data_IF_517349206090
#
_entry.id   IF_517349206090
#
_cell.length_a   1.000
_cell.length_b   1.000
_cell.length_c   1.000
_cell.angle_alpha   90.00
_cell.angle_beta   90.00
_cell.angle_gamma   90.00
#
_symmetry.space_group_name_H-M   'P 1'
#
loop_
_entity.id
_entity.type
_entity.pdbx_description
1 polymer ?
#
# COMPACT_ATOMS: atom_id res chain seq x y z
N UNK A 1 -13.95 -3.79 27.43
CA UNK A 1 -12.06 -4.17 26.33
C UNK A 1 -11.82 -2.95 25.53
N UNK A 2 -10.72 -3.09 25.40
CA UNK A 2 -9.74 -2.15 24.99
C UNK A 2 -9.74 -1.21 23.66
N UNK A 3 -10.06 -0.46 23.42
CA UNK A 3 -10.39 0.81 22.04
C UNK A 3 -8.86 1.07 21.48
N UNK A 4 -7.42 0.19 22.08
CA UNK A 4 -6.26 0.67 21.93
C UNK A 4 -5.80 -0.06 20.75
N UNK A 5 -6.25 -1.01 20.23
CA UNK A 5 -5.69 -1.11 18.43
C UNK A 5 -5.79 -0.76 17.94
N UNK A 6 -7.61 0.13 17.76
CA UNK A 6 -7.91 0.80 17.06
C UNK A 6 -6.96 2.74 16.90
N UNK A 7 -7.09 3.15 17.96
CA UNK A 7 -6.55 4.07 18.39
C UNK A 7 -5.39 4.07 17.97
N UNK A 8 -4.38 3.03 18.12
CA UNK A 8 -2.65 2.41 17.79
C UNK A 8 -2.74 2.74 16.04
N UNK A 9 -3.74 2.06 15.08
CA UNK A 9 -4.15 2.39 13.64
C UNK A 9 -4.39 3.51 13.27
N UNK A 10 -5.57 4.91 14.49
CA UNK A 10 -5.60 5.60 13.70
C UNK A 10 -4.60 6.53 13.63
N UNK A 11 -3.90 6.81 15.02
CA UNK A 11 -2.61 7.32 15.00
C UNK A 11 -0.87 6.93 14.03
N UNK A 12 -1.54 5.56 13.90
CA UNK A 12 -0.27 4.89 12.51
C UNK A 12 -0.78 5.69 11.03
N UNK A 13 -2.07 5.33 10.64
CA UNK A 13 -2.82 6.49 9.82
C UNK A 13 -2.29 7.95 9.96
N UNK A 14 -2.54 8.73 10.47
CA UNK A 14 -2.33 9.98 11.04
C UNK A 14 -0.56 10.43 10.42
N UNK A 15 0.03 9.39 11.08
CA UNK A 15 1.76 9.38 10.87
C UNK A 15 1.76 9.20 9.15
N UNK A 16 1.46 8.24 8.97
CA UNK A 16 1.98 8.19 7.44
C UNK A 16 1.01 9.09 6.75
N UNK A 17 0.35 9.36 6.69
CA UNK A 17 -1.24 10.55 6.15
C UNK A 17 0.05 12.12 5.93
N UNK A 18 0.67 12.24 7.56
CA UNK A 18 1.34 13.32 7.89
C UNK A 18 2.89 13.32 6.71
N UNK A 19 3.79 12.12 6.89
CA UNK A 19 4.92 11.56 5.92
C UNK A 19 4.25 11.88 4.55
N UNK A 20 3.61 11.44 4.11
CA UNK A 20 2.63 11.53 2.24
C UNK A 20 2.92 12.81 1.81
N UNK A 21 2.50 13.58 2.69
CA UNK A 21 1.86 15.02 2.56
C UNK A 21 3.12 16.06 2.77
N UNK A 22 3.97 15.62 3.89
CA UNK A 22 5.42 16.63 3.73
C UNK A 22 6.37 15.92 2.25
N UNK A 23 6.16 15.01 1.55
CA UNK A 23 7.22 14.75 0.84
C UNK A 23 6.94 15.49 -0.50
N UNK A 24 7.93 16.38 -0.71
CA UNK A 24 8.11 17.71 -1.65
C UNK A 24 8.65 16.68 -2.48
N UNK A 25 9.05 15.99 -2.61
CA UNK A 25 9.85 15.59 -3.97
C UNK A 25 8.97 14.59 -4.81
N UNK A 26 9.22 15.53 -6.33
CA UNK A 26 8.16 15.42 -6.87
C UNK A 26 8.23 14.68 -8.35
N UNK A 27 9.27 12.88 -7.94
CA UNK A 27 10.23 12.04 -8.90
C UNK A 27 10.12 10.61 -8.26
N UNK A 28 9.37 10.15 -7.29
CA UNK A 28 9.07 9.14 -6.94
C UNK A 28 7.91 8.55 -7.43
N UNK A 29 8.69 6.73 -8.31
CA UNK A 29 7.59 6.36 -9.38
C UNK A 29 6.75 5.75 -8.20
N UNK A 30 6.91 5.71 -6.68
CA UNK A 30 6.41 5.15 -5.72
C UNK A 30 5.92 6.16 -4.95
N UNK A 31 5.71 7.57 -5.13
CA UNK A 31 4.30 8.26 -4.98
C UNK A 31 2.78 8.30 -5.15
N UNK A 32 2.92 7.86 -6.53
CA UNK A 32 1.85 7.34 -6.93
C UNK A 32 1.09 6.29 -5.98
N UNK A 33 1.79 5.45 -5.46
CA UNK A 33 0.73 4.18 -5.12
C UNK A 33 0.41 4.79 -3.58
N UNK A 34 1.68 5.23 -2.74
CA UNK A 34 1.39 5.83 -1.49
C UNK A 34 0.20 6.83 -1.39
N UNK A 35 -0.01 7.85 -2.38
CA UNK A 35 -0.69 8.66 -2.60
C UNK A 35 -2.27 7.91 -2.48
N UNK A 36 -2.40 6.73 -3.42
CA UNK A 36 -3.58 6.15 -3.19
C UNK A 36 -3.72 5.39 -1.97
N UNK A 37 -2.53 4.60 -1.28
CA UNK A 37 -2.48 3.89 0.28
C UNK A 37 -3.10 5.12 1.29
N UNK A 38 -3.10 6.24 0.61
CA UNK A 38 -3.55 7.69 1.74
C UNK A 38 -4.94 7.66 1.85
N UNK A 39 -4.55 7.83 -0.01
CA UNK A 39 -6.64 8.01 -0.22
C UNK A 39 -7.33 6.83 0.37
N UNK A 40 -7.36 5.82 0.56
CA UNK A 40 -8.14 5.02 1.17
C UNK A 40 -7.78 4.68 2.47
N UNK A 41 -7.02 5.47 3.55
CA UNK A 41 -6.96 5.34 4.23
C UNK A 41 -7.49 6.89 5.02
N UNK A 42 -7.65 7.53 4.17
CA UNK A 42 -8.59 8.77 4.77
C UNK A 42 -9.68 8.63 4.50
N UNK A 43 -10.50 7.90 3.87
CA UNK A 43 -11.66 7.14 3.60
C UNK A 43 -12.41 6.84 4.93
N UNK A 44 -11.07 5.55 5.27
CA UNK A 44 -11.40 4.73 6.57
C UNK A 44 -10.99 5.52 8.10
N UNK A 45 -10.24 6.45 7.54
CA UNK A 45 -9.62 6.58 9.58
C UNK A 45 -11.17 7.67 10.07
N UNK A 46 -12.28 8.35 9.58
CA UNK A 46 -12.99 8.87 9.68
C UNK A 46 -14.40 8.06 10.81
N UNK A 47 -14.42 6.84 10.01
CA UNK A 47 -15.15 5.65 10.70
C UNK A 47 -14.31 4.69 11.74
N UNK A 48 -12.72 5.11 11.96
CA UNK A 48 -12.37 4.75 13.11
C UNK A 48 -12.50 5.76 14.28
N UNK A 49 -12.37 6.97 13.66
CA UNK A 49 -12.37 7.60 15.01
C UNK A 49 -13.89 7.40 15.62
N UNK A 50 -15.10 7.84 14.66
CA UNK A 50 -16.27 7.17 15.16
C UNK A 50 -16.81 6.14 16.34
N UNK A 51 -15.98 5.14 15.67
CA UNK A 51 -16.64 3.62 16.56
C UNK A 51 -15.36 3.74 17.96
N UNK A 52 -14.67 4.57 17.99
CA UNK A 52 -13.70 5.04 19.07
C UNK A 52 -15.01 5.92 20.07
N UNK A 53 -15.64 6.54 19.83
CA UNK A 53 -16.71 7.80 20.12
C UNK A 53 -18.20 6.68 20.86
N UNK A 54 -18.39 5.23 19.66
CA UNK A 54 -19.72 4.87 20.13
C UNK A 54 -19.61 3.50 21.38
N UNK A 55 -18.52 3.10 21.71
CA UNK A 55 -18.31 2.37 22.80
C UNK A 55 -18.83 0.56 22.16
N UNK A 56 -18.53 0.77 21.10
CA UNK A 56 -19.03 -0.59 20.12
C UNK A 56 -18.46 -1.78 20.89
N UNK A 57 -19.81 -2.69 20.57
CA UNK A 57 -18.97 -4.08 21.31
C UNK A 57 -18.18 -4.99 20.65
N UNK A 58 -17.48 -5.56 22.03
CA UNK A 58 -15.85 -6.03 21.39
C UNK A 58 -16.09 -7.15 20.51
N UNK A 59 -15.82 -6.88 19.20
CA UNK A 59 -15.43 -8.11 18.08
C UNK A 59 -14.01 -8.30 18.06
N UNK A 60 -13.45 -9.89 17.77
CA UNK A 60 -12.61 -10.46 17.64
C UNK A 60 -11.79 -10.11 16.08
N UNK A 61 -13.02 -9.98 15.46
CA UNK A 61 -12.51 -10.07 14.05
C UNK A 61 -12.47 -8.89 13.68
N UNK A 62 -12.93 -7.23 14.42
CA UNK A 62 -12.39 -6.26 14.11
C UNK A 62 -11.29 -5.83 14.70
N UNK A 63 -10.94 -6.45 15.64
CA UNK A 63 -9.24 -5.93 16.70
C UNK A 63 -8.22 -6.39 15.41
N UNK A 64 -8.58 -7.69 15.39
CA UNK A 64 -7.51 -8.52 14.04
C UNK A 64 -7.00 -7.81 13.26
N UNK A 65 -8.34 -7.58 12.35
CA UNK A 65 -8.25 -6.57 10.97
C UNK A 65 -7.90 -5.34 11.28
N UNK A 66 -7.92 -4.91 12.54
CA UNK A 66 -7.38 -3.46 12.91
C UNK A 66 -5.82 -3.58 13.02
N UNK A 67 -4.99 -4.32 13.65
CA UNK A 67 -3.62 -4.89 14.53
C UNK A 67 -3.09 -5.61 12.20
N UNK A 68 -3.50 -6.16 11.90
CA UNK A 68 -3.23 -6.02 10.52
C UNK A 68 -3.20 -5.10 9.63
N UNK A 69 -3.83 -4.39 9.90
CA UNK A 69 -4.10 -2.75 9.07
C UNK A 69 -2.76 -1.80 9.68
N UNK A 70 -2.91 -2.32 11.11
CA UNK A 70 -1.88 -1.06 11.41
C UNK A 70 -0.63 -1.70 11.02
N UNK A 71 0.03 -3.09 11.33
CA UNK A 71 1.31 -3.51 10.44
C UNK A 71 2.02 -3.42 9.07
N UNK A 72 0.59 -3.31 8.05
CA UNK A 72 0.91 -3.22 7.11
C UNK A 72 0.83 -1.54 6.45
N UNK A 73 0.17 -0.85 7.49
CA UNK A 73 0.30 0.86 7.47
C UNK A 73 2.01 1.06 8.25
N UNK A 74 2.05 0.53 8.94
CA UNK A 74 3.55 0.89 9.50
C UNK A 74 4.97 -0.03 8.87
N UNK A 75 4.55 -0.82 8.21
CA UNK A 75 5.41 -1.41 6.51
C UNK A 75 5.33 -0.07 5.68
N UNK A 76 4.74 0.22 5.53
CA UNK A 76 4.81 1.11 4.46
C UNK A 76 5.04 2.49 4.90
N UNK A 77 5.01 2.84 6.29
CA UNK A 77 5.46 4.16 6.81
C UNK A 77 7.23 3.92 6.62
N UNK A 78 7.59 2.92 7.20
CA UNK A 78 9.11 2.66 6.94
C UNK A 78 9.70 2.03 6.29
N UNK A 79 9.01 1.58 4.84
CA UNK A 79 9.46 1.93 3.25
C UNK A 79 9.80 2.74 2.97
N UNK A 80 8.51 3.66 2.91
CA UNK A 80 9.20 5.23 2.71
C UNK A 80 10.18 5.79 3.48
N UNK A 81 10.21 6.04 4.57
CA UNK A 81 10.76 6.54 5.91
C UNK A 81 13.03 5.97 5.28
N UNK A 82 12.51 4.78 4.63
CA UNK A 82 14.34 4.60 4.34
C UNK A 82 14.69 4.53 2.69
N UNK A 83 13.53 4.85 2.16
CA UNK A 83 13.16 5.03 0.73
C UNK A 83 14.24 6.50 0.32
N UNK A 84 14.95 6.50 -0.67
CA UNK A 84 16.02 7.25 -1.03
C UNK A 84 16.23 7.40 -2.71
N UNK A 85 16.60 8.37 -3.51
CA UNK A 85 16.95 8.38 -4.86
C UNK A 85 17.92 7.23 -5.18
N UNK A 86 18.78 6.88 -4.42
CA UNK A 86 19.43 5.35 -4.34
C UNK A 86 18.73 4.49 -4.61
N UNK A 87 17.60 4.09 -4.38
CA UNK A 87 16.55 2.57 -3.89
C UNK A 87 16.32 2.38 -5.65
N UNK A 88 16.35 1.45 -5.63
CA UNK A 88 15.53 0.67 -7.15
C UNK A 88 14.26 1.55 -7.05
N UNK A 89 13.88 1.92 -8.20
CA UNK A 89 12.19 1.95 -8.39
C UNK A 89 11.56 0.60 -8.90
N UNK A 90 12.21 0.05 -9.48
CA UNK A 90 11.16 -1.20 -10.05
C UNK A 90 10.91 -2.00 -8.68
N UNK A 91 12.11 -2.44 -7.86
CA UNK A 91 11.84 -3.17 -6.50
C UNK A 91 10.79 -2.19 -5.80
N UNK A 92 11.38 -0.73 -5.14
CA UNK A 92 10.31 0.00 -4.89
C UNK A 92 8.51 -0.45 -5.18
N UNK A 93 8.46 -0.07 -6.66
CA UNK A 93 7.11 -0.49 -6.99
C UNK A 93 6.56 -1.96 -6.65
N UNK A 94 7.50 -2.73 -7.12
CA UNK A 94 6.91 -4.42 -7.17
C UNK A 94 6.88 -4.68 -4.91
N UNK A 95 7.76 -4.16 -4.41
CA UNK A 95 7.25 -4.15 -2.54
C UNK A 95 6.24 -2.71 -2.77
N UNK A 96 5.56 -2.34 -3.39
CA UNK A 96 4.45 -0.96 -2.83
C UNK A 96 3.36 -1.78 -3.27
N UNK A 97 3.15 -2.83 -4.25
CA UNK A 97 1.72 -3.23 -5.03
C UNK A 97 1.50 -4.14 -3.91
N UNK A 98 2.09 -4.99 -3.32
CA UNK A 98 1.28 -5.70 -2.29
C UNK A 98 0.62 -5.21 -1.37
N UNK A 99 1.32 -4.17 -0.70
CA UNK A 99 1.16 -3.20 0.88
C UNK A 99 -0.50 -2.54 0.59
N UNK A 100 -0.61 -2.39 -0.88
CA UNK A 100 -1.68 -1.38 -1.30
C UNK A 100 -2.65 -2.36 -1.39
N UNK A 101 -2.62 -3.81 -1.82
CA UNK A 101 -3.85 -4.52 -2.31
C UNK A 101 -4.01 -5.23 -0.85
N UNK A 102 -2.64 -5.08 0.55
CA UNK A 102 -3.18 -6.09 1.62
C UNK A 102 -4.27 -4.30 2.73
N UNK A 103 -3.45 -3.51 2.86
CA UNK A 103 -4.36 -1.94 3.18
C UNK A 103 -5.92 -2.10 2.72
N UNK A 104 -5.76 -1.85 1.20
CA UNK A 104 -7.10 -2.33 0.67
C UNK A 104 -8.15 -2.72 1.60
N UNK A 105 -7.91 -4.62 1.32
CA UNK A 105 -8.45 -5.84 1.93
C UNK A 105 -8.68 -5.67 3.11
N UNK A 106 -7.98 -5.50 4.07
CA UNK A 106 -7.97 -4.75 5.40
C UNK A 106 -8.76 -3.82 5.63
N UNK A 107 -8.84 -2.86 5.01
CA UNK A 107 -10.18 -1.71 5.39
C UNK A 107 -11.49 -1.73 4.88
N UNK A 108 -11.60 -2.67 3.86
CA UNK A 108 -12.57 -3.45 3.46
C UNK A 108 -13.21 -4.52 4.29
N UNK A 109 -12.52 -5.35 4.65
CA UNK A 109 -12.73 -6.16 5.92
C UNK A 109 -13.44 -5.63 7.22
N UNK A 110 -12.46 -4.52 7.46
CA UNK A 110 -13.00 -3.39 8.31
C UNK A 110 -14.20 -2.79 8.53
N UNK A 111 -14.74 -2.11 7.10
CA UNK A 111 -15.62 -1.61 6.84
C UNK A 111 -17.03 -2.76 6.80
N UNK A 112 -16.68 -4.24 6.50
CA UNK A 112 -17.91 -5.17 6.51
C UNK A 112 -18.21 -5.50 7.73
N UNK A 113 -17.57 -5.61 8.75
CA UNK A 113 -17.11 -5.81 9.77
C UNK A 113 -18.10 -5.18 11.00
N UNK A 114 -17.72 -3.39 10.78
CA UNK A 114 -18.35 -2.58 10.89
C UNK A 114 -19.67 -2.10 10.90
N UNK A 115 -20.16 -2.65 9.12
CA UNK A 115 -21.50 -2.69 9.13
C UNK A 115 -22.30 -3.93 9.26
N UNK A 116 -22.02 -4.76 9.66
CA UNK A 116 -22.37 -6.03 10.75
C UNK A 116 -23.08 -5.43 12.10
N UNK A 117 -21.98 -4.72 12.64
CA UNK A 117 -21.71 -4.66 14.01
C UNK A 117 -23.20 -3.38 14.18
N UNK A 118 -23.58 -2.31 13.13
CA UNK A 118 -24.01 -0.78 13.22
C UNK A 118 -25.49 -1.55 12.72
N UNK A 119 -25.61 -2.95 12.11
CA UNK A 119 -26.66 -3.06 11.07
C UNK A 119 -27.50 -3.57 12.93
N UNK A 120 -26.87 -4.47 13.71
CA UNK A 120 -28.02 -4.78 14.98
C UNK A 120 -27.93 -4.19 16.05
N UNK A 121 -27.06 -2.90 15.95
CA UNK A 121 -27.06 -1.38 16.19
C UNK A 121 -28.42 -0.11 16.35
N UNK A 122 -28.85 -0.79 15.47
CA UNK A 122 -29.66 0.67 14.56
C UNK A 122 -29.06 1.58 14.43
N UNK A 123 -28.31 1.99 14.39
CA UNK A 123 -27.18 3.52 13.55
C UNK A 123 -27.52 3.05 12.15
N UNK A 124 -28.45 3.99 11.85
CA UNK A 124 -28.90 4.42 10.41
C UNK A 124 -27.58 5.47 9.60
N UNK A 125 -26.97 6.14 10.74
CA UNK A 125 -26.06 7.50 9.44
C UNK A 125 -24.80 6.69 9.51
N UNK A 126 -24.30 5.81 10.33
CA UNK A 126 -23.10 5.14 9.92
C UNK A 126 -22.88 4.39 8.86
N UNK A 127 -24.26 3.67 8.88
CA UNK A 127 -24.11 2.61 7.55
C UNK A 127 -23.76 3.29 6.21
N UNK A 128 -24.17 4.63 6.06
CA UNK A 128 -24.69 5.20 4.90
C UNK A 128 -23.09 5.89 4.29
N UNK A 129 -21.62 6.11 5.56
CA UNK A 129 -20.56 6.35 5.40
C UNK A 129 -19.83 5.22 4.68
N UNK A 130 -20.40 4.26 5.90
CA UNK A 130 -20.01 2.82 5.21
C UNK A 130 -20.00 2.54 4.04
N UNK A 131 -20.96 2.83 3.57
CA UNK A 131 -21.17 1.83 2.30
C UNK A 131 -20.57 2.64 1.25
N UNK A 132 -20.25 4.45 1.78
CA UNK A 132 -19.81 4.99 0.41
C UNK A 132 -18.17 4.91 0.74
N UNK A 133 -17.68 4.36 1.65
CA UNK A 133 -16.67 4.41 2.33
C UNK A 133 -15.61 2.95 1.31
N UNK A 134 -16.81 2.02 1.59
CA UNK A 134 -16.53 0.57 0.42
C UNK A 134 -16.33 0.81 -0.38
N UNK A 135 -17.45 1.21 -1.52
CA UNK A 135 -17.50 1.70 -2.69
C UNK A 135 -15.99 2.49 -3.31
N UNK A 136 -16.35 3.75 -2.57
CA UNK A 136 -14.88 4.13 -2.86
C UNK A 136 -13.19 3.68 -2.85
N UNK A 137 -13.44 2.92 -1.83
CA UNK A 137 -12.37 1.74 -1.86
C UNK A 137 -11.96 0.83 -2.55
N UNK A 138 -13.12 0.14 -3.00
CA UNK A 138 -13.43 -0.87 -4.20
C UNK A 138 -12.91 0.13 -5.53
N UNK A 139 -12.88 0.96 -6.07
CA UNK A 139 -13.21 1.86 -7.03
C UNK A 139 -11.91 2.03 -7.20
N UNK A 140 -10.74 1.96 -6.39
CA UNK A 140 -9.28 2.55 -6.41
C UNK A 140 -8.78 1.23 -7.16
N UNK A 141 -8.30 1.95 -8.42
CA UNK A 141 -7.54 1.27 -9.07
C UNK A 141 -5.77 1.18 -9.51
N UNK A 142 -5.12 0.65 -9.57
CA UNK A 142 -3.56 1.12 -9.47
C UNK A 142 -3.08 0.45 -10.66
N UNK A 143 -2.11 1.14 -11.33
CA UNK A 143 -1.53 0.64 -12.65
C UNK A 143 -0.73 -0.66 -11.78
N UNK A 144 -0.53 -1.89 -12.33
CA UNK A 144 0.70 -2.65 -11.71
C UNK A 144 1.56 -2.98 -12.62
N UNK A 145 3.01 -2.63 -12.03
CA UNK A 145 4.31 -3.20 -12.93
C UNK A 145 4.30 -4.13 -12.52
N UNK A 146 3.92 -5.09 -11.90
CA UNK A 146 3.70 -6.63 -11.92
C UNK A 146 3.34 -7.44 -13.12
N UNK A 147 2.02 -6.94 -13.30
CA UNK A 147 1.53 -7.23 -14.65
C UNK A 147 2.06 -6.97 -15.94
N UNK A 148 2.91 -5.90 -16.03
CA UNK A 148 3.59 -5.57 -16.94
C UNK A 148 5.01 -6.49 -17.40
N UNK A 149 5.46 -7.20 -16.08
CA UNK A 149 6.65 -7.98 -15.61
C UNK A 149 6.05 -9.28 -16.09
N UNK A 150 5.44 -9.46 -15.41
CA UNK A 150 4.63 -11.33 -15.67
C UNK A 150 4.49 -11.09 -17.21
N UNK A 151 4.26 -10.29 -17.69
CA UNK A 151 3.64 -10.12 -20.02
C UNK A 151 4.87 -10.22 -20.13
N UNK A 152 6.12 -9.67 -19.78
CA UNK A 152 7.40 -9.51 -20.34
C UNK A 152 7.94 -10.49 -20.07
N UNK A 153 7.96 -11.39 -19.14
CA UNK A 153 8.69 -12.63 -18.75
C UNK A 153 7.89 -13.78 -19.44
N UNK A 154 6.39 -13.47 -19.74
CA UNK A 154 5.98 -14.64 -20.27
C UNK A 154 6.38 -14.92 -22.15
N UNK A 155 6.83 -14.03 -22.57
CA UNK A 155 6.54 -13.65 -23.65
C UNK A 155 8.35 -14.14 -23.95
N UNK A 156 9.25 -13.57 -22.97
CA UNK A 156 10.46 -14.45 -23.01
C UNK A 156 10.85 -15.83 -23.35
N UNK A 157 9.44 -16.49 -22.42
CA UNK A 157 10.18 -18.20 -22.70
C UNK A 157 9.74 -18.59 -23.57
N UNK A 158 8.59 -17.78 -24.40
CA UNK A 158 8.15 -18.19 -26.20
C UNK A 158 8.97 -18.36 -26.89
N UNK A 159 10.46 -18.05 -26.24
CA UNK A 159 11.38 -17.46 -27.78
C UNK A 159 11.00 -16.59 -28.29
N UNK A 160 10.31 -15.95 -28.25
CA UNK A 160 9.11 -14.38 -28.82
C UNK A 160 10.11 -13.23 -28.14
N UNK A 161 11.19 -12.72 -29.11
CA UNK A 161 11.50 -11.01 -28.31
C UNK A 161 10.50 -10.29 -27.06
N UNK A 162 11.09 -10.08 -25.81
CA UNK A 162 10.66 -9.50 -24.64
C UNK A 162 9.37 -8.38 -25.71
N UNK A 163 8.30 -8.38 -25.40
CA UNK A 163 7.37 -7.43 -26.10
C UNK A 163 7.50 -5.98 -25.68
N UNK A 164 8.39 -5.18 -27.01
CA UNK A 164 8.16 -3.68 -26.81
C UNK A 164 7.63 -3.09 -26.10
N UNK A 165 6.10 -3.49 -26.12
CA UNK A 165 5.40 -2.57 -25.73
C UNK A 165 5.01 -2.91 -24.20
N UNK A 166 5.46 -3.78 -23.70
CA UNK A 166 5.36 -3.65 -22.13
C UNK A 166 6.79 -3.40 -21.17
N UNK A 167 7.78 -3.35 -22.28
CA UNK A 167 9.03 -2.82 -21.62
C UNK A 167 8.50 -1.56 -21.75
N UNK A 168 8.20 -0.97 -23.01
CA UNK A 168 7.97 0.61 -22.52
C UNK A 168 6.49 1.18 -21.19
N UNK A 169 6.04 0.15 -21.55
CA UNK A 169 5.21 0.88 -20.08
C UNK A 169 5.87 0.61 -18.80
N UNK A 170 6.70 -0.24 -18.79
CA UNK A 170 7.53 -0.64 -17.51
C UNK A 170 8.57 0.97 -17.20
N UNK A 171 9.29 1.10 -18.45
CA UNK A 171 10.09 2.42 -18.47
C UNK A 171 8.98 4.09 -18.07
N UNK A 172 7.93 4.06 -18.74
CA UNK A 172 7.21 5.08 -18.21
C UNK A 172 6.72 5.36 -17.19
N UNK A 173 6.21 3.98 -16.46
CA UNK A 173 5.57 4.15 -15.00
C UNK A 173 6.42 4.09 -14.42
N UNK A 174 7.89 3.82 -14.65
CA UNK A 174 9.12 4.36 -13.52
C UNK A 174 9.98 5.31 -13.64
N UNK A 175 9.64 6.11 -15.27
CA UNK A 175 9.82 7.22 -15.00
C UNK A 175 11.75 7.16 -15.37
N UNK A 176 11.63 5.88 -16.22
CA UNK A 176 12.90 5.54 -16.71
C UNK A 176 13.17 6.00 -18.29
N UNK A 177 13.21 7.40 -18.66
CA UNK A 177 13.33 8.06 -19.86
C UNK A 177 14.33 8.28 -20.31
N UNK A 178 15.96 7.93 -19.99
CA UNK A 178 16.75 8.43 -20.28
C UNK A 178 17.92 7.03 -20.32
N UNK A 179 18.79 7.10 -20.44
CA UNK A 179 19.58 6.13 -21.07
C UNK A 179 20.91 5.83 -19.51
N UNK A 180 20.99 7.54 -18.71
CA UNK A 180 21.26 7.64 -17.37
C UNK A 180 20.48 7.03 -16.26
N UNK A 181 19.37 7.03 -16.49
CA UNK A 181 18.02 6.86 -15.82
C UNK A 181 18.19 5.13 -15.49
N UNK A 182 18.14 4.26 -16.77
CA UNK A 182 18.68 3.11 -16.90
C UNK A 182 19.67 2.41 -16.00
N UNK A 183 21.04 3.26 -16.41
CA UNK A 183 22.10 2.76 -15.78
C UNK A 183 22.05 3.33 -14.08
N UNK A 184 21.32 4.20 -13.35
CA UNK A 184 21.19 4.22 -11.73
C UNK A 184 20.45 2.98 -11.39
N UNK A 185 18.91 2.95 -12.38
CA UNK A 185 18.21 1.99 -11.63
C UNK A 185 19.13 0.24 -11.85
N UNK A 186 19.88 0.30 -12.86
CA UNK A 186 21.09 -0.91 -13.19
C UNK A 186 21.76 -1.21 -11.60
N UNK A 187 22.36 -0.07 -11.53
CA UNK A 187 23.43 -0.42 -10.14
C UNK A 187 22.63 -0.38 -8.84
N UNK A 188 21.29 0.25 -8.91
CA UNK A 188 20.30 0.33 -7.57
C UNK A 188 19.79 -0.96 -7.47
N UNK A 189 19.48 -2.04 -8.18
CA UNK A 189 18.55 -3.12 -8.02
C UNK A 189 20.14 -4.36 -7.86
N UNK A 190 21.30 -3.65 -8.63
CA UNK A 190 22.11 -4.71 -8.44
C UNK A 190 22.64 -4.65 -7.04
N UNK A 191 22.69 -3.28 -6.33
CA UNK A 191 23.35 -3.09 -5.04
C UNK A 191 22.19 -3.83 -3.79
N UNK A 192 20.91 -3.32 -4.38
CA UNK A 192 19.75 -4.20 -3.12
C UNK A 192 19.78 -5.78 -3.27
N UNK A 193 20.34 -6.81 -4.35
CA UNK A 193 20.27 -7.71 -4.72
C UNK A 193 22.18 -8.18 -3.89
N UNK A 194 22.72 -7.65 -3.68
CA UNK A 194 23.98 -7.73 -3.03
C UNK A 194 23.13 -7.88 -1.72
N UNK A 195 23.09 -6.58 -1.12
CA UNK A 195 22.33 -6.71 0.16
C UNK A 195 21.38 -7.83 1.07
N UNK A 196 20.60 -8.32 0.19
CA UNK A 196 20.22 -9.67 0.08
C UNK A 196 21.18 -10.73 0.84
N UNK A 197 22.22 -10.93 -0.28
CA UNK A 197 23.02 -11.95 -0.36
C UNK A 197 24.10 -11.68 1.06
N UNK A 198 24.10 -10.90 1.55
CA UNK A 198 25.45 -10.26 2.64
C UNK A 198 24.22 -10.64 3.56
N UNK A 199 23.05 -10.42 3.66
CA UNK A 199 22.11 -10.97 4.97
C UNK A 199 22.19 -12.24 5.37
N UNK A 200 22.23 -12.97 4.27
CA UNK A 200 21.75 -14.57 4.40
C UNK A 200 23.35 -14.70 4.91
N UNK A 201 24.07 -14.44 4.38
CA UNK A 201 25.31 -14.79 4.87
C UNK A 201 26.09 -14.62 6.38
N UNK A 202 25.37 -14.07 6.62
CA UNK A 202 25.98 -13.40 8.48
C UNK A 202 24.47 -13.67 9.05
N UNK A 203 23.36 -14.43 8.84
CA UNK A 203 22.43 -14.94 9.50
C UNK A 203 22.59 -16.49 9.59
N UNK A 204 23.57 -16.92 9.64
CA UNK A 204 23.74 -18.65 9.18
C UNK A 204 25.05 -18.50 10.83
#
# INVERSE_FOLDING_TARGET
MDTASIKCLINSISRLVLLVSCQTVKSLPIQKVYRIIVDVLKLLKPLLDEVVGYNVPSDDILFKECEELDMAVNQAREFMENWSPKSSKLLSALRSEPLLIRIQSSSLKICCTLSRLLQSSSSASGLRGLQQCMQEIERVKHERVTAYLEEALSSQTKDIMPSTKYLMNITELLSLTSSQDLLKESIAVEKERMNVEVSDVRGN
#
